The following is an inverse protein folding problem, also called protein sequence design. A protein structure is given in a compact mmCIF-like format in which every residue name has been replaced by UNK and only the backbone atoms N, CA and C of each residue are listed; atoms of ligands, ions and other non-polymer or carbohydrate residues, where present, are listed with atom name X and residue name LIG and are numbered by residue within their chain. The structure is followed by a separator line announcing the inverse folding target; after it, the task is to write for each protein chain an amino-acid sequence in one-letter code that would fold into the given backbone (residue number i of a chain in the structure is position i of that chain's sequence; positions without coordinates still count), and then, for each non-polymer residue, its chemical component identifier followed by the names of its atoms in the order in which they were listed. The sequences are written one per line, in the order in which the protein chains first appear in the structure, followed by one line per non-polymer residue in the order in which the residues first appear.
data_IF_422167474169
#
_entry.id   IF_422167474169
#
_cell.length_a   1.000
_cell.length_b   1.000
_cell.length_c   1.000
_cell.angle_alpha   90.00
_cell.angle_beta   90.00
_cell.angle_gamma   90.00
#
_symmetry.space_group_name_H-M   'P 1'
#
loop_
_entity.id
_entity.type
_entity.pdbx_description
1 polymer ?
#
# COMPACT_ATOMS: atom_id res chain seq x y z
N UNK A 1 -67.78 38.34 -72.64
CA UNK A 1 -67.12 39.20 -72.87
C UNK A 1 -65.45 39.01 -71.90
N UNK A 2 -64.67 39.18 -72.12
CA UNK A 2 -63.56 38.38 -71.71
C UNK A 2 -62.59 39.77 -70.56
N UNK A 3 -61.95 39.24 -69.58
CA UNK A 3 -61.11 39.70 -68.93
C UNK A 3 -59.69 38.94 -68.97
N UNK A 4 -58.90 39.41 -69.61
CA UNK A 4 -57.40 38.79 -69.68
C UNK A 4 -56.61 39.28 -68.23
N UNK A 5 -55.80 38.10 -67.45
CA UNK A 5 -54.83 38.25 -66.31
C UNK A 5 -53.76 39.50 -66.86
N UNK A 6 -53.79 39.80 -65.88
CA UNK A 6 -51.75 40.47 -65.59
C UNK A 6 -51.15 39.27 -65.14
N UNK A 7 -50.05 39.33 -65.73
CA UNK A 7 -49.30 38.68 -64.86
C UNK A 7 -47.88 39.94 -64.59
N UNK A 8 -47.62 39.10 -63.18
CA UNK A 8 -46.81 39.81 -62.29
C UNK A 8 -45.72 38.83 -61.74
N UNK A 9 -44.49 39.32 -62.29
CA UNK A 9 -43.11 38.70 -62.04
C UNK A 9 -42.63 38.97 -61.20
N UNK A 10 -42.53 38.12 -60.23
CA UNK A 10 -41.54 38.18 -58.53
C UNK A 10 -40.26 37.68 -59.27
N UNK A 11 -39.36 38.71 -59.38
CA UNK A 11 -37.68 38.57 -58.86
C UNK A 11 -37.58 37.83 -57.54
N UNK A 12 -37.24 36.91 -57.68
CA UNK A 12 -37.11 36.82 -55.66
C UNK A 12 -35.10 36.35 -55.66
N UNK A 13 -34.75 37.57 -55.31
CA UNK A 13 -33.13 37.55 -54.69
C UNK A 13 -32.89 36.68 -53.95
N UNK A 14 -32.40 35.49 -53.85
CA UNK A 14 -31.57 34.58 -53.47
C UNK A 14 -30.11 35.22 -52.71
N UNK A 15 -30.46 35.59 -51.22
CA UNK A 15 -29.35 35.97 -50.62
C UNK A 15 -28.49 34.44 -50.31
N UNK A 16 -26.57 34.66 -50.65
CA UNK A 16 -26.40 33.14 -50.12
C UNK A 16 -25.71 34.35 -49.11
N UNK A 17 -26.35 33.57 -47.83
CA UNK A 17 -25.22 33.68 -46.55
C UNK A 17 -24.05 32.65 -46.44
N UNK A 18 -22.95 33.40 -46.83
CA UNK A 18 -21.77 32.89 -46.78
C UNK A 18 -21.74 32.73 -45.41
N UNK A 19 -21.74 31.77 -44.27
CA UNK A 19 -21.37 31.34 -43.01
C UNK A 19 -19.78 31.24 -42.80
N UNK A 20 -18.96 31.90 -42.58
CA UNK A 20 -17.84 31.73 -42.33
C UNK A 20 -17.31 29.77 -41.34
N UNK A 21 -16.92 29.28 -41.54
CA UNK A 21 -16.88 28.16 -40.61
C UNK A 21 -15.95 28.55 -39.67
N UNK A 22 -17.24 28.07 -38.02
CA UNK A 22 -16.46 28.04 -37.11
C UNK A 22 -15.09 27.13 -36.60
N UNK A 23 -13.84 27.79 -37.39
CA UNK A 23 -12.51 27.52 -36.50
C UNK A 23 -12.94 27.42 -35.08
N UNK A 24 -13.33 26.23 -34.51
CA UNK A 24 -13.46 25.75 -32.93
C UNK A 24 -11.63 25.23 -32.88
N UNK A 25 -10.66 26.50 -32.35
CA UNK A 25 -10.08 26.65 -32.02
C UNK A 25 -9.98 26.40 -30.68
N UNK A 26 -10.20 25.13 -29.71
CA UNK A 26 -10.55 24.65 -28.51
C UNK A 26 -9.82 23.76 -28.53
N UNK A 27 -8.28 23.48 -28.81
CA UNK A 27 -7.32 22.76 -27.86
C UNK A 27 -7.19 23.96 -26.41
N UNK A 28 -8.37 23.75 -25.78
CA UNK A 28 -7.73 23.75 -24.36
C UNK A 28 -7.26 22.63 -23.66
N UNK A 29 -5.81 23.04 -23.61
CA UNK A 29 -4.89 22.03 -22.72
C UNK A 29 -5.71 21.95 -21.42
N UNK A 30 -6.70 21.10 -21.46
CA UNK A 30 -7.35 20.91 -19.71
C UNK A 30 -6.03 20.85 -18.66
N UNK A 31 -5.31 21.80 -18.21
CA UNK A 31 -5.07 21.95 -17.40
C UNK A 31 -5.68 20.98 -15.79
N UNK A 32 -5.37 19.91 -15.63
CA UNK A 32 -5.77 19.07 -14.39
C UNK A 32 -7.16 18.70 -15.02
N UNK A 33 -7.27 17.58 -15.72
CA UNK A 33 -8.27 16.49 -15.85
C UNK A 33 -8.43 15.36 -14.93
N UNK A 34 -9.11 16.11 -13.49
CA UNK A 34 -9.40 14.86 -12.59
C UNK A 34 -9.67 13.77 -12.92
N UNK A 35 -9.07 12.81 -11.83
CA UNK A 35 -9.16 11.74 -12.74
C UNK A 35 -10.88 11.12 -11.81
N UNK A 36 -11.15 10.33 -12.43
CA UNK A 36 -12.74 9.76 -12.21
C UNK A 36 -12.94 8.53 -12.64
N UNK A 37 -13.83 7.81 -11.67
CA UNK A 37 -14.16 6.35 -10.98
C UNK A 37 -12.63 5.48 -11.19
N UNK A 38 -11.47 6.20 -10.34
CA UNK A 38 -10.86 5.14 -9.61
C UNK A 38 -10.97 3.88 -8.95
N UNK A 39 -10.75 2.54 -8.91
CA UNK A 39 -10.80 1.89 -8.11
C UNK A 39 -9.33 0.97 -7.51
N UNK A 40 -9.80 1.28 -6.36
CA UNK A 40 -8.01 0.70 -5.55
C UNK A 40 -8.57 -0.57 -4.98
N UNK A 41 -7.99 -1.61 -5.43
CA UNK A 41 -8.09 -2.95 -4.86
C UNK A 41 -7.40 -3.18 -3.74
N UNK A 42 -7.47 -3.89 -2.79
CA UNK A 42 -6.78 -4.26 -1.51
C UNK A 42 -6.73 -5.47 -1.22
N UNK A 43 -5.87 -6.11 -1.19
CA UNK A 43 -5.77 -7.47 -1.14
C UNK A 43 -5.44 -8.34 -0.11
N UNK A 44 -5.64 -7.53 1.00
CA UNK A 44 -5.88 -8.15 2.54
C UNK A 44 -7.19 -7.53 3.20
N UNK A 45 -7.30 -7.88 4.66
CA UNK A 45 -8.51 -7.59 5.06
C UNK A 45 -8.77 -6.38 5.44
N UNK A 46 -10.46 -5.57 5.60
CA UNK A 46 -10.52 -4.05 5.91
C UNK A 46 -9.48 -4.10 7.49
N UNK A 47 -9.06 -2.67 7.58
CA UNK A 47 -7.83 -2.64 8.54
C UNK A 47 -6.21 -2.91 8.92
N UNK A 48 -6.13 -3.82 7.87
CA UNK A 48 -4.51 -4.41 7.33
C UNK A 48 -3.89 -3.11 6.75
N UNK A 49 -2.50 -3.12 6.93
CA UNK A 49 -1.71 -1.52 6.46
C UNK A 49 -1.79 -1.33 5.01
N UNK A 50 -2.32 -2.58 4.02
CA UNK A 50 -3.03 -2.24 2.49
C UNK A 50 -3.90 -1.05 2.27
N UNK A 51 -5.02 -1.59 3.27
CA UNK A 51 -6.34 -1.34 3.55
C UNK A 51 -6.11 0.25 3.70
N UNK A 52 -5.30 0.18 5.04
CA UNK A 52 -5.12 1.82 5.37
C UNK A 52 -4.31 2.49 4.97
N UNK A 53 -3.87 2.37 3.97
CA UNK A 53 -2.88 3.04 3.05
C UNK A 53 -3.46 3.51 1.48
N UNK A 54 -4.37 2.68 1.59
CA UNK A 54 -5.90 2.47 -0.06
C UNK A 54 -6.34 3.75 0.80
N UNK A 55 -7.22 3.46 1.92
CA UNK A 55 -8.14 4.59 1.99
C UNK A 55 -7.85 5.76 2.11
N UNK A 56 -6.59 6.12 2.55
CA UNK A 56 -5.74 7.24 3.56
C UNK A 56 -5.90 8.03 1.67
N UNK A 57 -5.03 7.45 1.09
CA UNK A 57 -4.25 8.41 -0.69
C UNK A 57 -6.11 7.94 -1.01
N UNK A 58 -6.85 7.68 -1.24
CA UNK A 58 -8.13 7.86 -1.76
C UNK A 58 -8.51 8.88 -1.27
N UNK A 59 -8.96 9.07 0.01
CA UNK A 59 -9.17 10.18 0.93
C UNK A 59 -8.64 11.44 0.42
N UNK A 60 -6.83 11.66 0.61
CA UNK A 60 -6.32 12.57 0.16
C UNK A 60 -6.76 13.35 -1.18
N UNK A 61 -6.31 12.04 -2.33
CA UNK A 61 -6.84 12.09 -3.73
C UNK A 61 -8.46 12.99 -3.47
N UNK A 62 -9.10 12.63 -2.89
CA UNK A 62 -10.62 13.08 -3.06
C UNK A 62 -10.52 14.57 -2.86
N UNK A 63 -9.72 15.27 -1.15
CA UNK A 63 -9.62 16.09 -0.54
C UNK A 63 -8.88 17.39 -1.12
N UNK A 64 -7.94 16.87 -1.89
CA UNK A 64 -7.01 17.57 -2.81
C UNK A 64 -7.79 17.75 -4.04
N UNK A 65 -8.60 17.13 -4.74
CA UNK A 65 -8.83 17.54 -5.67
C UNK A 65 -8.74 16.93 -6.73
N UNK A 66 -7.95 15.52 -6.49
CA UNK A 66 -7.38 15.59 -7.14
C UNK A 66 -7.88 14.52 -8.40
N UNK A 67 -9.03 13.67 -7.39
CA UNK A 67 -9.97 12.47 -8.33
C UNK A 67 -11.37 12.76 -7.38
N UNK A 68 -12.23 11.83 -8.18
CA UNK A 68 -13.21 11.88 -8.03
C UNK A 68 -14.15 10.63 -7.74
N UNK A 69 -14.63 10.08 -7.14
CA UNK A 69 -15.57 8.42 -6.95
C UNK A 69 -14.44 7.68 -6.87
N UNK A 70 -13.12 7.61 -5.61
CA UNK A 70 -12.38 6.38 -5.34
C UNK A 70 -13.21 5.94 -4.88
N UNK A 71 -13.24 4.51 -5.59
CA UNK A 71 -14.00 3.55 -4.95
C UNK A 71 -12.38 2.59 -4.33
N UNK A 72 -12.24 2.11 -3.05
CA UNK A 72 -11.75 0.93 -2.00
C UNK A 72 -12.45 0.13 -2.25
N UNK A 73 -12.31 -1.06 -2.44
CA UNK A 73 -12.76 -2.41 -2.09
C UNK A 73 -11.59 -3.46 -1.69
N UNK A 74 -11.81 -4.21 -0.81
CA UNK A 74 -10.65 -5.19 -0.52
C UNK A 74 -11.61 -6.81 -0.85
N UNK A 75 -10.50 -7.71 -1.39
CA UNK A 75 -10.39 -8.68 -2.15
C UNK A 75 -8.71 -9.54 -1.15
N UNK A 76 -9.14 -10.31 -0.31
CA UNK A 76 -8.02 -11.08 0.93
C UNK A 76 -7.91 -12.60 0.04
N UNK A 77 -6.79 -13.00 0.73
CA UNK A 77 -6.43 -14.48 0.11
C UNK A 77 -5.03 -14.48 -0.13
N UNK A 78 -4.66 -15.88 0.46
CA UNK A 78 -3.46 -16.15 0.27
C UNK A 78 -2.42 -15.08 0.19
N UNK A 79 -2.60 -14.46 0.86
CA UNK A 79 -1.17 -13.23 1.46
C UNK A 79 -1.32 -12.08 -0.02
N UNK A 80 -2.24 -12.43 0.00
CA UNK A 80 -2.85 -11.01 -2.03
C UNK A 80 -2.77 -11.66 -2.80
N UNK A 81 -1.96 -12.51 -3.39
CA UNK A 81 -1.79 -13.53 -4.89
C UNK A 81 -3.04 -13.52 -5.25
N UNK A 82 -4.02 -13.71 -4.60
CA UNK A 82 -5.79 -13.49 -4.83
C UNK A 82 -5.57 -12.31 -5.88
N UNK A 83 -5.38 -11.18 -4.98
CA UNK A 83 -5.94 -9.70 -5.35
C UNK A 83 -4.68 -9.75 -7.33
N UNK A 84 -3.63 -10.47 -6.71
CA UNK A 84 -2.91 -9.74 -7.92
C UNK A 84 -3.33 -10.92 -9.21
N UNK A 85 -3.37 -12.05 -8.88
CA UNK A 85 -4.20 -12.57 -9.82
C UNK A 85 -5.30 -12.08 -10.69
N UNK A 86 -5.88 -11.33 -9.64
CA UNK A 86 -7.49 -10.66 -10.52
C UNK A 86 -6.65 -9.60 -11.20
N UNK A 87 -6.03 -8.72 -10.49
CA UNK A 87 -5.16 -7.88 -11.10
C UNK A 87 -4.75 -7.98 -12.49
N UNK A 88 -3.88 -9.03 -12.55
CA UNK A 88 -3.49 -9.53 -13.72
C UNK A 88 -4.30 -10.21 -15.36
N UNK A 89 -5.73 -10.22 -14.40
CA UNK A 89 -6.55 -10.84 -15.38
C UNK A 89 -7.18 -9.50 -16.01
N UNK A 90 -7.44 -8.46 -15.28
CA UNK A 90 -7.91 -6.96 -15.54
C UNK A 90 -7.32 -6.43 -16.61
N UNK A 91 -6.61 -7.00 -17.70
CA UNK A 91 -5.52 -5.99 -18.91
C UNK A 91 -6.15 -5.10 -19.32
N UNK A 92 -5.31 -4.36 -19.63
CA UNK A 92 -5.80 -2.96 -20.52
C UNK A 92 -6.71 -2.02 -19.68
N UNK A 93 -6.87 -2.67 -18.35
CA UNK A 93 -7.99 -1.58 -17.36
C UNK A 93 -7.21 -0.51 -16.35
N UNK A 94 -7.41 0.51 -17.15
CA UNK A 94 -6.33 2.41 -16.89
C UNK A 94 -7.39 2.77 -15.61
N UNK A 95 -8.44 2.07 -14.97
CA UNK A 95 -9.51 2.43 -13.67
C UNK A 95 -8.78 1.79 -12.46
N UNK A 96 -8.47 0.55 -12.69
CA UNK A 96 -8.15 -0.42 -11.95
C UNK A 96 -6.61 -0.58 -11.54
N UNK A 97 -5.85 -0.53 -9.98
CA UNK A 97 -5.10 -0.10 -9.44
C UNK A 97 -4.88 -1.29 -8.33
N UNK A 98 -3.98 -1.71 -7.81
CA UNK A 98 -4.08 -2.79 -6.61
C UNK A 98 -2.65 -1.83 -5.81
N UNK A 99 -3.32 -1.82 -4.14
CA UNK A 99 -2.63 -1.31 -3.39
C UNK A 99 -1.62 -2.70 -2.52
N UNK A 100 -0.26 -2.45 -3.20
CA UNK A 100 0.46 -3.41 -2.86
C UNK A 100 1.80 -3.36 -1.77
N UNK A 101 2.58 -3.85 -1.80
CA UNK A 101 4.05 -3.81 -0.77
C UNK A 101 5.00 -4.90 -0.74
N UNK A 102 5.79 -5.43 0.53
CA UNK A 102 6.70 -6.60 0.35
C UNK A 102 5.67 -7.81 0.69
N UNK A 103 4.61 -7.51 1.77
CA UNK A 103 3.92 -8.77 1.72
C UNK A 103 3.23 -9.87 0.30
N UNK A 104 3.22 -9.19 -1.08
CA UNK A 104 2.38 -9.59 -1.90
C UNK A 104 3.98 -10.20 -2.45
N UNK A 105 4.64 -9.33 -2.67
CA UNK A 105 6.08 -10.07 -2.93
C UNK A 105 6.47 -11.33 -2.10
N UNK A 106 6.50 -11.24 -0.90
CA UNK A 106 6.74 -12.78 -0.29
C UNK A 106 6.12 -13.59 -0.58
N UNK A 107 4.35 -13.26 -0.57
CA UNK A 107 3.44 -14.32 -0.69
C UNK A 107 3.42 -15.20 -2.25
N UNK A 108 3.74 -14.34 -3.28
CA UNK A 108 4.52 -14.58 -4.83
C UNK A 108 5.06 -16.17 -4.67
N UNK A 109 6.17 -15.75 -3.70
CA UNK A 109 7.13 -16.96 -3.32
C UNK A 109 6.41 -18.08 -2.45
N UNK A 110 5.85 -17.66 -1.63
CA UNK A 110 5.84 -18.84 -0.13
C UNK A 110 3.89 -19.49 -0.84
N UNK A 111 3.85 -19.30 -1.86
CA UNK A 111 2.29 -19.41 -2.34
C UNK A 111 2.48 -20.32 -3.71
N UNK A 112 3.68 -20.05 -4.33
CA UNK A 112 3.90 -20.23 -5.39
C UNK A 112 3.09 -20.24 -6.39
N UNK A 113 2.47 -19.02 -6.69
CA UNK A 113 1.73 -17.95 -7.02
C UNK A 113 2.02 -17.85 -8.41
N UNK A 114 0.81 -17.99 -9.58
CA UNK A 114 1.09 -18.24 -11.15
C UNK A 114 1.20 -16.97 -11.72
N UNK A 115 1.02 -15.89 -10.83
CA UNK A 115 1.39 -14.48 -11.32
C UNK A 115 2.23 -13.91 -10.12
N UNK A 116 3.36 -12.54 -10.88
CA UNK A 116 4.25 -12.28 -10.48
C UNK A 116 3.92 -10.50 -10.01
N UNK A 117 4.85 -9.50 -9.43
CA UNK A 117 4.66 -8.57 -9.84
C UNK A 117 4.98 -8.01 -11.26
N UNK A 118 6.34 -8.80 -11.32
CA UNK A 118 6.33 -8.41 -13.26
C UNK A 118 5.49 -8.55 -14.41
N UNK A 119 4.25 -9.27 -13.54
CA UNK A 119 3.17 -9.22 -14.79
C UNK A 119 2.21 -8.11 -14.52
N UNK A 120 2.38 -7.13 -13.63
CA UNK A 120 1.51 -5.44 -13.38
C UNK A 120 2.63 -4.80 -14.36
N UNK A 121 1.99 -3.33 -14.22
CA UNK A 121 2.61 -1.75 -14.56
C UNK A 121 2.89 -1.35 -13.21
N UNK A 122 3.92 -1.06 -13.26
CA UNK A 122 4.68 -0.54 -11.92
C UNK A 122 3.76 1.09 -11.79
N UNK A 123 3.16 1.67 -10.71
CA UNK A 123 2.83 3.06 -11.17
C UNK A 123 3.76 3.88 -10.08
N UNK A 124 3.87 3.81 -8.80
CA UNK A 124 4.58 3.90 -7.59
C UNK A 124 4.57 2.96 -6.19
N UNK A 125 5.66 3.63 -5.91
CA UNK A 125 6.17 3.16 -4.14
C UNK A 125 6.02 4.49 -3.94
N UNK A 126 4.88 4.46 -2.44
CA UNK A 126 4.54 5.40 -2.11
C UNK A 126 5.19 6.12 -0.62
N UNK A 127 5.60 4.73 0.41
CA UNK A 127 5.97 5.09 1.82
C UNK A 127 6.59 4.07 2.17
N UNK A 128 7.64 4.21 3.34
CA UNK A 128 8.19 3.10 4.13
C UNK A 128 7.21 2.83 5.32
N UNK A 129 7.41 2.30 6.15
CA UNK A 129 6.59 2.23 7.43
C UNK A 129 7.90 0.86 8.24
N UNK A 130 8.37 1.58 9.30
CA UNK A 130 8.91 0.18 10.03
C UNK A 130 8.08 -0.48 11.14
N UNK A 131 8.52 -1.88 11.34
CA UNK A 131 7.79 -2.29 12.57
C UNK A 131 7.76 -1.94 13.75
N UNK A 132 7.30 -2.10 14.74
CA UNK A 132 7.35 -2.05 16.09
C UNK A 132 7.15 -3.46 16.94
N UNK A 133 7.97 -3.86 17.76
CA UNK A 133 7.43 -5.06 18.63
C UNK A 133 6.86 -4.33 20.03
N UNK A 134 5.61 -5.20 19.97
CA UNK A 134 4.41 -5.01 21.19
C UNK A 134 4.41 -5.85 22.03
N UNK A 135 3.91 -5.33 23.30
CA UNK A 135 3.49 -6.37 24.00
C UNK A 135 2.12 -5.88 24.74
N UNK A 136 1.43 -6.22 25.66
CA UNK A 136 0.17 -5.92 26.47
C UNK A 136 0.55 -5.39 27.39
N UNK A 137 -0.39 -4.35 27.97
CA UNK A 137 0.60 -3.25 29.24
C UNK A 137 0.68 -4.35 30.27
N UNK A 138 0.16 -5.14 30.58
CA UNK A 138 -0.09 -6.33 31.48
C UNK A 138 0.98 -7.35 31.59
N UNK A 139 2.22 -7.21 30.39
CA UNK A 139 2.91 -8.13 30.10
C UNK A 139 4.11 -7.98 30.62
N UNK A 140 4.87 -9.38 31.14
CA UNK A 140 5.83 -9.44 32.64
C UNK A 140 7.23 -8.99 31.36
N UNK A 141 7.06 -9.05 30.16
CA UNK A 141 8.26 -7.95 29.04
C UNK A 141 8.21 -6.68 29.38
N UNK A 142 9.37 -6.08 29.68
CA UNK A 142 9.47 -4.97 30.12
C UNK A 142 10.47 -3.81 28.92
N UNK A 143 11.16 -4.76 28.59
CA UNK A 143 12.45 -4.79 27.57
C UNK A 143 12.69 -5.25 26.35
N UNK A 144 13.13 -5.16 25.23
CA UNK A 144 13.70 -6.14 24.29
C UNK A 144 14.82 -7.15 25.47
N UNK A 145 15.25 -6.85 25.84
CA UNK A 145 16.15 -7.75 26.79
C UNK A 145 15.24 -8.68 27.43
N UNK A 146 14.27 -8.67 28.13
CA UNK A 146 13.57 -9.25 29.03
C UNK A 146 12.97 -10.29 27.94
N UNK A 147 12.27 -10.21 26.67
CA UNK A 147 11.76 -10.55 25.92
C UNK A 147 12.72 -12.14 25.32
N UNK A 148 14.03 -11.02 25.03
CA UNK A 148 14.76 -12.04 24.01
C UNK A 148 15.71 -13.10 25.33
N UNK A 149 15.50 -12.64 26.46
CA UNK A 149 15.94 -13.61 27.39
C UNK A 149 14.83 -14.94 27.51
N UNK A 150 13.40 -14.99 27.55
CA UNK A 150 13.13 -15.54 27.65
C UNK A 150 12.10 -16.50 26.43
N UNK A 151 12.66 -15.87 25.16
CA UNK A 151 12.52 -16.05 23.71
C UNK A 151 13.48 -17.29 23.44
N UNK A 152 14.80 -16.72 23.79
CA UNK A 152 16.13 -17.61 23.69
C UNK A 152 15.77 -18.76 24.97
N UNK A 153 14.78 -18.84 26.17
CA UNK A 153 15.02 -20.38 26.75
C UNK A 153 13.63 -20.75 26.29
N UNK A 154 12.70 -20.46 25.14
CA UNK A 154 11.72 -21.29 24.98
C UNK A 154 11.14 -20.99 24.18
N UNK A 155 11.67 -20.85 22.59
CA UNK A 155 10.84 -20.10 21.79
C UNK A 155 10.00 -20.38 20.79
N UNK A 156 9.33 -21.74 21.47
CA UNK A 156 8.15 -22.52 21.13
C UNK A 156 7.15 -22.17 21.99
N UNK A 157 7.38 -21.88 23.19
CA UNK A 157 5.79 -21.53 24.11
C UNK A 157 6.23 -19.31 24.27
N UNK A 158 7.33 -19.18 23.60
CA UNK A 158 6.80 -18.20 23.30
C UNK A 158 6.10 -17.34 22.00
N UNK A 159 4.80 -17.01 21.61
CA UNK A 159 4.82 -17.43 20.52
C UNK A 159 4.94 -15.65 19.64
N UNK A 160 5.20 -15.57 19.05
CA UNK A 160 5.40 -13.94 17.86
C UNK A 160 4.02 -14.25 17.28
N UNK A 161 2.77 -13.01 17.20
CA UNK A 161 1.42 -12.35 16.36
C UNK A 161 2.54 -11.61 15.36
N UNK A 162 2.08 -11.53 14.34
CA UNK A 162 2.04 -10.68 12.91
C UNK A 162 0.95 -10.57 12.02
N UNK A 163 0.17 -9.42 11.70
CA UNK A 163 -0.63 -9.29 10.96
C UNK A 163 -0.47 -9.63 9.58
N UNK A 164 0.95 -10.32 8.74
CA UNK A 164 0.84 -11.06 7.88
C UNK A 164 0.94 -12.09 7.62
N UNK A 165 0.41 -12.90 6.17
CA UNK A 165 1.55 -14.27 6.17
C UNK A 165 2.76 -14.22 6.25
N UNK A 166 3.01 -15.75 6.40
CA UNK A 166 4.35 -16.10 6.10
C UNK A 166 4.96 -15.56 4.75
N UNK A 167 6.19 -14.94 4.96
CA UNK A 167 6.76 -13.96 3.59
C UNK A 167 6.28 -13.11 3.92
N UNK A 168 5.48 -12.35 4.36
CA UNK A 168 5.12 -11.24 4.75
C UNK A 168 6.02 -10.27 5.71
N UNK A 169 5.79 -8.86 5.28
CA UNK A 169 6.39 -7.47 6.39
C UNK A 169 7.00 -8.24 7.87
N UNK A 170 5.44 -8.56 8.38
CA UNK A 170 5.58 -9.15 10.06
C UNK A 170 6.41 -10.00 10.28
N UNK A 171 6.66 -11.07 9.61
CA UNK A 171 7.01 -12.31 9.59
C UNK A 171 8.65 -12.24 9.13
N UNK A 172 8.92 -11.41 8.37
CA UNK A 172 10.30 -10.87 7.96
C UNK A 172 10.91 -10.33 8.98
N UNK A 173 10.18 -9.30 9.45
CA UNK A 173 10.44 -8.27 10.56
C UNK A 173 10.58 -9.31 11.93
N UNK A 174 9.84 -10.34 11.98
CA UNK A 174 10.03 -11.26 13.43
C UNK A 174 11.29 -12.17 13.29
N UNK A 175 11.19 -12.87 12.06
CA UNK A 175 12.47 -13.62 11.84
C UNK A 175 13.81 -13.12 11.46
N UNK A 176 13.98 -12.12 11.36
CA UNK A 176 15.16 -10.83 10.89
C UNK A 176 15.92 -10.85 12.73
N UNK A 177 14.72 -10.66 13.53
CA UNK A 177 14.64 -9.72 15.23
C UNK A 177 14.98 -11.02 15.60
N UNK A 178 14.19 -12.66 15.34
CA UNK A 178 14.68 -13.70 16.20
C UNK A 178 16.14 -13.53 16.04
N UNK A 179 16.79 -13.93 14.03
CA UNK A 179 17.88 -14.35 14.04
C UNK A 179 18.78 -13.21 14.38
N UNK A 180 18.72 -12.24 14.40
CA UNK A 180 19.68 -10.81 15.14
C UNK A 180 20.15 -10.88 16.89
N UNK A 181 19.07 -11.41 17.29
CA UNK A 181 18.96 -12.09 18.83
C UNK A 181 19.48 -12.89 18.66
N UNK A 182 19.90 -14.01 18.51
CA UNK A 182 21.01 -15.69 18.32
C UNK A 182 19.80 -16.78 18.13
N UNK A 183 18.59 -16.21 17.69
CA UNK A 183 17.12 -17.69 17.65
C UNK A 183 17.49 -17.84 16.64
N UNK A 184 17.68 -19.00 16.29
CA UNK A 184 17.02 -20.15 14.68
C UNK A 184 16.09 -19.70 14.41
N UNK A 185 15.50 -19.03 13.28
CA UNK A 185 13.80 -18.81 12.77
C UNK A 185 13.09 -19.86 12.54
N UNK A 186 13.60 -20.91 12.26
CA UNK A 186 12.97 -22.03 12.12
C UNK A 186 12.23 -22.47 13.60
N UNK A 187 12.84 -22.18 14.61
CA UNK A 187 12.57 -22.59 16.32
C UNK A 187 11.39 -21.45 16.35
N UNK A 188 10.84 -20.39 15.88
CA UNK A 188 9.99 -19.42 16.34
C UNK A 188 8.77 -20.13 15.95
N UNK A 189 7.81 -19.84 16.57
CA UNK A 189 6.69 -20.01 17.13
C UNK A 189 5.53 -18.84 16.24
N UNK A 190 5.33 -18.45 15.09
CA UNK A 190 4.83 -17.39 14.32
C UNK A 190 3.49 -17.80 14.22
N UNK A 191 2.67 -16.99 14.25
CA UNK A 191 1.40 -17.15 14.71
C UNK A 191 0.69 -16.01 13.36
N UNK A 192 0.15 -16.25 12.21
CA UNK A 192 -0.08 -15.21 11.28
C UNK A 192 -1.85 -15.17 11.72
N UNK A 193 -2.01 -13.47 11.28
CA UNK A 193 -3.30 -13.04 11.68
C UNK A 193 -3.31 -12.31 9.70
N UNK A 194 -4.48 -12.32 9.66
CA UNK A 194 -5.25 -11.23 8.15
C UNK A 194 -5.30 -10.13 8.43
N UNK A 195 -4.21 -9.20 9.24
CA UNK A 195 -3.99 -7.63 9.24
C UNK A 195 -4.01 -7.53 10.91
N UNK A 196 -3.53 -6.06 11.39
CA UNK A 196 -2.99 -5.60 12.46
C UNK A 196 -4.49 -5.53 13.55
N UNK A 197 -6.00 -5.79 12.76
CA UNK A 197 -6.76 -5.66 13.65
C UNK A 197 -7.03 -7.26 14.58
N UNK A 198 -6.62 -8.04 14.22
CA UNK A 198 -6.80 -9.45 14.43
C UNK A 198 -5.59 -9.63 15.34
N UNK A 199 -4.47 -9.27 14.93
CA UNK A 199 -3.11 -9.67 15.65
C UNK A 199 -3.05 -8.56 17.10
N UNK A 200 -4.09 -7.55 16.94
CA UNK A 200 -3.92 -6.40 17.79
C UNK A 200 -5.37 -7.27 19.07
N UNK A 201 -6.20 -7.71 18.48
CA UNK A 201 -7.16 -8.65 19.67
C UNK A 201 -6.13 -9.62 20.37
N UNK A 202 -5.28 -10.33 19.65
CA UNK A 202 -4.60 -11.51 20.08
C UNK A 202 -3.68 -11.14 21.34
N UNK A 203 -3.00 -10.37 20.61
CA UNK A 203 -1.81 -9.43 21.95
C UNK A 203 -2.46 -8.84 22.95
N UNK A 204 -3.34 -8.58 23.44
CA UNK A 204 -4.55 -7.63 24.32
C UNK A 204 -4.75 -9.12 25.02
N UNK A 205 -5.45 -10.29 24.12
CA UNK A 205 -6.14 -11.36 25.01
C UNK A 205 -5.15 -12.30 24.92
N UNK A 206 -3.71 -12.00 24.94
CA UNK A 206 -2.71 -12.96 26.04
C UNK A 206 -2.63 -14.53 24.95
N UNK A 207 -3.32 -14.37 23.67
CA UNK A 207 -3.01 -15.78 23.06
C UNK A 207 -1.73 -15.04 21.97
N UNK A 208 -0.44 -14.44 21.97
CA UNK A 208 0.34 -14.40 21.54
C UNK A 208 1.46 -13.48 22.93
N UNK A 209 2.36 -13.72 23.11
CA UNK A 209 3.16 -13.31 23.76
C UNK A 209 3.99 -11.89 23.67
N UNK A 210 3.89 -11.57 22.03
CA UNK A 210 4.00 -10.06 21.70
C UNK A 210 3.58 -10.20 20.13
N UNK A 211 3.45 -8.74 19.56
CA UNK A 211 3.39 -8.67 18.45
C UNK A 211 4.23 -8.01 17.36
N UNK A 212 4.67 -8.25 15.86
CA UNK A 212 5.01 -7.50 15.44
C UNK A 212 4.37 -6.91 14.12
N UNK A 213 3.90 -5.07 14.33
CA UNK A 213 3.61 -4.84 13.03
C UNK A 213 3.76 -3.50 12.81
N UNK A 214 3.20 -3.01 11.91
CA UNK A 214 3.23 -0.94 11.31
C UNK A 214 2.41 -0.45 12.63
N UNK A 215 3.23 0.71 12.98
CA UNK A 215 2.62 1.76 13.83
C UNK A 215 0.93 1.80 13.68
N UNK A 216 0.69 2.17 12.43
CA UNK A 216 -0.42 2.79 12.14
C UNK A 216 -1.31 1.98 12.24
N UNK A 217 -1.17 0.95 12.49
CA UNK A 217 -2.19 -0.31 12.59
C UNK A 217 -2.76 -0.86 14.15
N UNK A 218 -1.31 -0.21 15.57
CA UNK A 218 -1.71 -0.20 16.97
C UNK A 218 -1.31 1.20 17.88
N UNK A 219 -1.30 2.17 16.93
CA UNK A 219 -1.20 3.65 17.21
C UNK A 219 -2.32 3.57 18.47
N UNK A 220 -3.01 4.05 18.27
CA UNK A 220 -4.46 4.11 19.40
C UNK A 220 -4.44 3.74 20.59
N UNK A 221 -4.02 2.54 20.30
CA UNK A 221 -3.65 1.32 21.58
C UNK A 221 -2.68 1.63 22.31
N UNK A 222 -1.31 2.56 21.39
CA UNK A 222 -0.26 2.50 22.45
C UNK A 222 -0.51 4.08 23.26
N UNK A 223 -1.01 4.32 22.12
CA UNK A 223 -1.57 6.26 23.01
C UNK A 223 -2.75 5.98 24.24
N UNK A 224 -3.51 5.01 24.05
CA UNK A 224 -4.56 4.84 25.54
C UNK A 224 -3.38 3.92 26.19
N UNK A 225 -2.37 3.74 26.11
CA UNK A 225 -1.66 2.76 27.26
C UNK A 225 -1.98 1.07 27.06
N UNK A 226 -2.45 0.66 26.37
CA UNK A 226 -3.18 -0.71 26.77
C UNK A 226 -1.72 -1.70 25.87
N UNK A 227 -1.07 -1.09 25.22
CA UNK A 227 0.02 -1.46 24.62
C UNK A 227 1.37 -0.64 25.05
N UNK A 228 1.95 -1.54 24.82
CA UNK A 228 4.04 -1.21 25.45
C UNK A 228 4.41 -1.52 24.33
N UNK A 229 5.09 -0.41 23.66
CA UNK A 229 6.32 -0.66 22.78
C UNK A 229 7.60 -1.03 23.29
N UNK A 230 8.26 -2.44 22.86
CA UNK A 230 9.27 -2.50 23.24
C UNK A 230 10.43 -2.28 22.57
N UNK A 231 10.46 -2.01 21.33
CA UNK A 231 11.38 -1.65 20.55
C UNK A 231 10.71 -1.41 18.76
N UNK A 232 11.24 -0.11 17.99
CA UNK A 232 11.48 -0.50 16.90
C UNK A 232 12.44 -0.86 15.84
N UNK A 233 11.67 -1.28 14.78
CA UNK A 233 12.89 -1.81 13.39
C UNK A 233 13.80 -0.93 12.29
N UNK A 234 13.22 0.51 12.80
CA UNK A 234 14.16 1.62 12.22
C UNK A 234 15.10 1.64 12.92
N UNK A 235 16.07 2.43 11.91
CA UNK A 235 17.49 2.67 12.14
C UNK A 235 17.81 3.46 13.45
N UNK A 236 17.03 4.12 13.52
CA UNK A 236 16.84 5.49 14.37
C UNK A 236 15.34 5.64 15.05
N UNK A 237 15.00 6.22 16.44
CA UNK A 237 13.73 6.22 17.02
C UNK A 237 12.70 7.23 16.37
N UNK A 238 11.86 6.56 16.20
CA UNK A 238 10.49 7.22 15.42
C UNK A 238 9.82 8.15 16.79
N UNK A 239 9.46 9.19 15.98
CA UNK A 239 8.69 10.53 16.79
C UNK A 239 6.99 10.30 17.10
N UNK A 240 6.63 10.49 17.93
CA UNK A 240 5.70 10.23 19.12
C UNK A 240 5.54 8.52 19.46
N UNK A 241 6.48 7.76 19.35
CA UNK A 241 6.59 6.48 19.74
C UNK A 241 7.89 6.80 20.96
N UNK A 242 7.46 5.89 22.14
CA UNK A 242 8.11 5.74 22.90
C UNK A 242 8.81 4.02 23.05
N UNK A 243 9.50 4.22 22.48
CA UNK A 243 10.48 2.77 22.22
C UNK A 243 11.77 3.31 21.97
N UNK A 244 12.65 2.50 21.86
CA UNK A 244 14.19 2.27 21.47
C UNK A 244 13.94 1.83 19.80
N UNK A 245 15.38 1.79 19.57
CA UNK A 245 15.50 0.74 18.12
C UNK A 245 15.76 -0.57 18.77
N UNK A 246 15.80 -1.60 17.83
CA UNK A 246 16.27 -3.08 18.22
C UNK A 246 17.99 -2.82 18.50
N UNK A 247 18.49 -1.70 17.94
CA UNK A 247 20.02 -1.80 17.48
C UNK A 247 20.60 -0.95 18.84
N UNK A 248 19.59 0.01 19.28
CA UNK A 248 20.08 0.43 20.84
C UNK A 248 19.59 -0.50 21.46
N UNK A 249 19.04 -1.41 21.44
CA UNK A 249 18.79 -2.58 22.74
C UNK A 249 19.36 -3.84 22.65
N UNK A 250 20.57 -3.80 21.41
CA UNK A 250 21.85 -4.80 20.91
C UNK A 250 21.19 -5.99 20.41
N UNK A 251 20.10 -5.26 19.70
CA UNK A 251 19.82 -6.67 18.50
C UNK A 251 19.79 -5.77 17.37
N UNK A 252 21.09 -6.29 16.14
CA UNK A 252 21.63 -5.64 15.57
C UNK A 252 20.37 -6.17 14.34
N UNK A 253 19.25 -5.15 14.12
CA UNK A 253 18.40 -5.46 13.14
C UNK A 253 17.69 -4.34 12.52
N UNK A 254 18.14 -4.11 11.06
CA UNK A 254 16.98 -2.94 10.99
C UNK A 254 16.04 -3.25 9.78
N UNK A 255 14.85 -2.89 9.78
CA UNK A 255 13.89 -3.43 8.83
C UNK A 255 12.94 -2.46 8.36
N UNK A 256 12.40 -2.34 7.18
CA UNK A 256 11.22 -1.21 6.61
C UNK A 256 10.54 -2.08 5.90
N UNK A 257 9.09 -1.73 6.39
CA UNK A 257 7.67 -2.35 4.86
C UNK A 257 7.59 -1.38 4.48
N UNK A 258 7.68 -1.56 3.10
CA UNK A 258 7.49 -0.30 1.51
C UNK A 258 5.75 -0.75 1.29
N UNK A 259 5.07 0.36 0.70
CA UNK A 259 4.12 0.29 0.36
C UNK A 259 3.72 0.93 -1.39
N UNK A 260 2.92 0.71 -2.08
CA UNK A 260 3.00 0.87 -3.04
C UNK A 260 1.63 0.97 -4.35
N UNK A 261 1.67 0.81 -5.21
CA UNK A 261 0.66 0.69 -6.39
C UNK A 261 0.99 0.45 -7.65
N UNK A 262 0.17 -0.87 -8.05
CA UNK A 262 0.53 -1.32 -9.49
C UNK A 262 -0.73 -1.07 -10.13
N UNK A 263 -0.88 -1.64 -11.53
CA UNK A 263 -2.09 -1.37 -12.36
C UNK A 263 -2.16 -2.65 -13.10
N UNK A 264 -3.23 -2.85 -13.81
CA UNK A 264 -3.18 -4.18 -14.83
C UNK A 264 -2.31 -4.18 -15.49
N UNK A 265 -2.06 -5.10 -15.92
CA UNK A 265 -0.81 -5.40 -17.76
C UNK A 265 -1.48 -4.42 -18.90
N UNK A 266 -0.78 -4.01 -19.45
CA UNK A 266 -1.39 -3.18 -20.91
C UNK A 266 -2.31 -2.50 -20.93
N UNK A 267 -1.83 -1.23 -19.94
CA UNK A 267 -2.65 0.22 -19.89
C UNK A 267 -1.73 0.25 -20.98
N UNK A 268 -2.11 1.53 -21.67
CA UNK A 268 -1.42 2.52 -22.66
C UNK A 268 -0.40 3.21 -21.58
N UNK A 269 0.66 3.74 -22.09
CA UNK A 269 1.71 4.52 -21.52
C UNK A 269 1.19 5.96 -21.25
N UNK A 270 0.15 6.06 -21.77
CA UNK A 270 -0.73 7.96 -20.96
C UNK A 270 -1.15 7.39 -20.07
N UNK A 271 -1.97 6.39 -20.13
CA UNK A 271 -2.92 6.04 -19.29
C UNK A 271 -1.77 5.95 -17.71
N UNK A 272 -1.12 4.90 -17.98
CA UNK A 272 0.48 4.89 -17.12
C UNK A 272 0.69 6.45 -16.49
N UNK A 273 1.18 7.29 -17.37
CA UNK A 273 1.42 7.98 -17.04
C UNK A 273 0.65 9.38 -16.20
N UNK A 274 -0.76 8.90 -16.38
CA UNK A 274 -1.85 9.56 -15.96
C UNK A 274 -1.89 9.49 -13.95
N UNK A 275 -1.61 8.22 -13.98
CA UNK A 275 -1.58 7.12 -12.53
C UNK A 275 -0.63 8.08 -12.00
N UNK A 276 0.72 7.96 -12.63
CA UNK A 276 1.74 8.42 -11.79
C UNK A 276 1.63 9.98 -11.47
N UNK A 277 1.32 11.11 -12.53
CA UNK A 277 0.82 12.17 -11.99
C UNK A 277 0.27 12.03 -10.90
N UNK A 278 -1.17 11.35 -11.14
CA UNK A 278 -2.40 11.23 -10.09
C UNK A 278 -1.19 11.37 -8.53
N UNK A 279 -0.43 10.14 -8.64
CA UNK A 279 0.17 9.67 -7.37
C UNK A 279 1.23 10.50 -6.79
N UNK A 280 1.85 11.62 -7.74
CA UNK A 280 2.74 12.48 -7.57
C UNK A 280 2.13 13.49 -7.05
N UNK A 281 1.07 13.92 -7.53
CA UNK A 281 0.38 15.14 -7.17
C UNK A 281 -0.16 14.81 -5.62
N UNK A 282 -0.23 13.72 -5.08
CA UNK A 282 -1.09 12.94 -4.11
C UNK A 282 0.40 13.36 -3.09
N UNK A 283 1.39 12.58 -3.36
CA UNK A 283 2.91 13.33 -2.48
C UNK A 283 2.58 14.93 -2.12
N UNK A 284 2.28 15.89 -2.89
CA UNK A 284 2.26 17.27 -2.69
C UNK A 284 1.09 17.71 -1.78
N UNK A 285 -0.04 16.88 -1.76
CA UNK A 285 -0.91 17.46 -0.51
C UNK A 285 -0.64 17.76 0.38
N UNK A 286 -1.54 18.61 1.49
CA UNK A 286 -1.43 18.63 3.22
C UNK A 286 -1.99 17.38 3.84
N UNK A 287 -2.80 16.94 3.01
CA UNK A 287 -3.71 15.24 3.55
C UNK A 287 -2.62 14.75 3.44
N UNK A 288 -2.07 14.17 2.70
CA UNK A 288 -1.42 13.02 2.39
C UNK A 288 0.27 12.98 3.03
N UNK A 289 0.68 14.60 3.37
CA UNK A 289 1.83 14.74 4.35
C UNK A 289 1.66 14.99 5.96
N UNK A 290 0.23 15.13 6.49
CA UNK A 290 -0.19 15.32 7.67
C UNK A 290 -0.37 13.52 7.78
N UNK A 291 -0.89 12.45 6.89
CA UNK A 291 -1.12 11.32 7.04
C UNK A 291 0.00 10.17 7.29
N UNK A 292 1.38 10.81 6.54
CA UNK A 292 2.30 10.17 6.92
C UNK A 292 2.80 10.71 7.98
N UNK A 293 2.64 11.79 8.76
CA UNK A 293 3.40 11.41 10.21
C UNK A 293 2.60 11.04 10.99
N UNK A 294 0.94 11.36 10.83
CA UNK A 294 0.10 10.33 11.72
C UNK A 294 -0.02 9.03 12.04
N UNK A 295 0.48 8.17 10.78
CA UNK A 295 0.47 7.07 10.85
C UNK A 295 1.88 6.60 11.13
N UNK A 296 3.00 7.40 10.63
CA UNK A 296 4.41 7.19 11.40
C UNK A 296 5.13 6.52 9.93
N UNK A 297 4.55 6.70 9.02
CA UNK A 297 5.44 6.29 7.75
C UNK A 297 6.26 7.53 7.33
N UNK A 298 7.45 7.05 6.45
CA UNK A 298 8.22 7.78 5.98
C UNK A 298 7.83 8.27 4.32
N UNK A 299 7.98 8.87 3.92
CA UNK A 299 8.01 9.19 2.53
C UNK A 299 9.18 8.79 2.03
N UNK A 300 9.09 7.49 0.68
CA UNK A 300 9.51 7.02 -0.04
C UNK A 300 9.23 6.48 -1.21
N UNK A 301 9.17 7.88 -2.29
CA UNK A 301 8.68 7.50 -3.59
C UNK A 301 9.61 7.77 -4.74
N UNK A 302 8.83 6.60 -5.68
CA UNK A 302 9.54 6.15 -6.59
C UNK A 302 8.54 6.03 -7.74
N UNK A 303 9.12 6.15 -8.96
CA UNK A 303 7.56 5.63 -9.86
C UNK A 303 8.13 5.46 -10.88
N UNK A 304 7.37 4.83 -11.99
CA UNK A 304 7.80 4.41 -13.06
C UNK A 304 8.56 2.94 -13.24
N UNK A 305 9.81 3.52 -14.43
CA UNK A 305 10.91 2.30 -14.11
C UNK A 305 11.69 2.05 -12.64
N UNK A 306 11.75 3.41 -12.48
CA UNK A 306 12.50 3.51 -11.57
C UNK A 306 11.92 2.55 -9.92
N UNK A 307 10.98 2.32 -10.11
CA UNK A 307 9.92 1.42 -8.94
C UNK A 307 9.90 0.55 -9.98
N UNK A 308 9.99 -0.08 -11.16
CA UNK A 308 10.08 -0.91 -11.60
C UNK A 308 11.21 -1.76 -11.34
N UNK A 309 12.21 -1.10 -11.60
CA UNK A 309 13.91 -1.92 -10.97
C UNK A 309 13.75 -1.96 -9.56
N UNK A 310 13.10 -1.19 -8.43
CA UNK A 310 13.05 -1.91 -7.45
C UNK A 310 12.63 -3.02 -6.81
N UNK A 311 11.28 -3.12 -7.83
CA UNK A 311 10.09 -4.13 -7.67
C UNK A 311 10.90 -5.38 -7.57
N UNK A 312 12.16 -5.50 -8.74
CA UNK A 312 12.84 -6.33 -9.46
C UNK A 312 13.99 -6.91 -8.16
N UNK A 313 14.71 -5.87 -7.94
CA UNK A 313 15.86 -6.02 -6.74
C UNK A 313 14.71 -6.67 -5.68
N UNK A 314 13.44 -6.39 -5.04
CA UNK A 314 12.94 -6.59 -3.85
C UNK A 314 12.49 -8.34 -4.15
N UNK A 315 12.15 -8.48 -5.22
CA UNK A 315 11.70 -9.63 -5.51
C UNK A 315 12.97 -10.42 -4.83
N UNK A 316 14.18 -10.62 -5.40
CA UNK A 316 15.34 -11.25 -5.53
C UNK A 316 15.61 -11.08 -3.90
N UNK A 317 15.89 -10.22 -3.31
CA UNK A 317 16.17 -9.80 -1.73
C UNK A 317 14.86 -10.55 -1.33
N UNK A 318 13.66 -10.74 -1.17
CA UNK A 318 12.58 -11.65 -0.60
C UNK A 318 13.13 -13.28 -0.47
N UNK A 319 13.55 -13.59 -2.07
CA UNK A 319 13.60 -15.04 -2.11
C UNK A 319 14.62 -15.66 -1.44
N UNK A 320 15.94 -14.80 -1.65
CA UNK A 320 16.94 -14.98 -0.70
C UNK A 320 16.39 -15.57 0.50
N UNK A 321 15.91 -14.20 1.35
CA UNK A 321 15.78 -13.93 3.04
C UNK A 321 14.79 -15.72 3.25
N UNK A 322 13.94 -15.27 2.12
CA UNK A 322 12.96 -17.46 2.78
C UNK A 322 13.81 -17.74 2.57
N UNK A 323 14.43 -18.20 1.29
CA UNK A 323 15.46 -18.99 1.67
C UNK A 323 16.76 -19.37 3.03
N UNK A 324 17.43 -18.19 3.25
CA UNK A 324 17.95 -18.39 4.60
C UNK A 324 16.97 -18.80 5.57
N UNK A 325 15.72 -18.53 5.56
CA UNK A 325 14.84 -18.87 6.87
C UNK A 325 14.17 -20.32 6.59
N UNK A 326 14.19 -20.66 5.00
CA UNK A 326 13.74 -22.34 4.87
C UNK A 326 12.27 -22.84 4.71
N UNK A 327 12.29 -21.36 4.06
CA UNK A 327 10.93 -20.98 3.40
C UNK A 327 10.75 -21.45 1.88
#
# INVERSE_FOLDING_TARGET
MQAKPLAAALAALAAVLVIPPLVSSGSGEDAGSQVRGLRIMVPNSPGGGYDVTARTAAKAMEEGELARNVEVFNLPGAGGTVGLGRLVSERGNDKLVMSMGLGVVGSVHTNNSPSSLQDTTPIAKLLEEPDIVVVAKDSPYRTVADLVSAWKADPGNVPVGGGSSPGGPDHLAAMLFAKGAGLTPKSVNYVPFDGGGELLASVLGGKVAFGVSGVGESRDQIEAGELRVLGVTSGERMPGIDGPTLKESGVDVEFTNWRGIVAPPGISEVDQQRLIDLVTDLQNTPQWRDALVRNGWTKAFQTGDEFGEFLDAQNDQVADVLTELGL
#
